data_IF_675644151235
#
_entry.id   IF_675644151235
#
_cell.length_a   1.000
_cell.length_b   1.000
_cell.length_c   1.000
_cell.angle_alpha   90.00
_cell.angle_beta   90.00
_cell.angle_gamma   90.00
#
_symmetry.space_group_name_H-M   'P 1'
#
loop_
_entity.id
_entity.type
_entity.pdbx_description
1 polymer ?
#
# COMPACT_ATOMS: atom_id res chain seq x y z
N UNK A 1 -29.11 29.54 24.62
CA UNK A 1 -28.00 29.24 24.04
C UNK A 1 -28.35 27.38 23.15
N UNK A 2 -29.00 27.26 22.87
CA UNK A 2 -29.40 26.28 22.13
C UNK A 2 -28.30 25.41 21.57
N UNK A 3 -27.04 24.82 21.58
CA UNK A 3 -26.47 24.42 20.89
C UNK A 3 -26.99 22.93 20.20
N UNK A 4 -27.35 23.04 19.07
CA UNK A 4 -28.00 22.29 18.11
C UNK A 4 -26.99 21.27 17.52
N UNK A 5 -26.97 20.07 18.91
CA UNK A 5 -26.33 19.11 17.94
C UNK A 5 -26.94 18.49 16.51
N UNK A 6 -26.14 19.12 15.86
CA UNK A 6 -26.51 18.36 14.49
C UNK A 6 -25.57 16.82 14.31
N UNK A 7 -26.59 16.04 15.06
CA UNK A 7 -26.33 14.16 14.50
C UNK A 7 -25.81 14.37 12.93
N UNK A 8 -23.98 14.52 13.04
CA UNK A 8 -22.94 14.29 12.29
C UNK A 8 -23.60 13.10 12.04
N UNK A 9 -24.35 12.40 10.63
CA UNK A 9 -24.51 10.95 10.33
C UNK A 9 -23.34 10.43 10.11
N UNK A 10 -23.11 9.31 10.68
CA UNK A 10 -21.73 8.69 10.37
C UNK A 10 -21.76 7.97 9.24
N UNK A 11 -20.96 8.95 8.07
CA UNK A 11 -20.88 8.23 6.96
C UNK A 11 -20.20 7.22 6.95
N UNK A 12 -20.65 5.63 6.43
CA UNK A 12 -19.63 5.10 6.02
C UNK A 12 -18.88 4.57 4.58
N UNK A 13 -18.23 4.32 4.37
CA UNK A 13 -17.94 3.87 2.94
C UNK A 13 -16.99 2.24 2.68
N UNK A 14 -17.71 1.80 1.81
CA UNK A 14 -16.97 0.22 1.41
C UNK A 14 -15.97 0.09 1.01
N UNK A 15 -14.92 -0.73 1.21
CA UNK A 15 -13.52 -0.97 0.20
C UNK A 15 -13.79 -2.13 0.36
N UNK A 16 -12.49 -2.79 -0.79
CA UNK A 16 -11.88 -3.92 -0.63
C UNK A 16 -10.56 -4.61 -1.33
N UNK A 17 -10.52 -5.34 -1.54
CA UNK A 17 -10.81 -6.94 -0.68
C UNK A 17 -9.98 -6.82 0.52
N UNK A 18 -10.21 -7.32 1.84
CA UNK A 18 -9.66 -7.58 2.99
C UNK A 18 -9.74 -8.67 3.61
N UNK A 19 -9.13 -9.70 3.26
CA UNK A 19 -9.42 -11.30 4.07
C UNK A 19 -9.34 -11.48 5.63
N UNK A 20 -10.36 -10.96 6.24
CA UNK A 20 -9.65 -9.87 7.74
C UNK A 20 -11.19 -10.19 8.15
N UNK A 21 -11.71 -11.20 8.81
CA UNK A 21 -12.92 -11.53 9.64
C UNK A 21 -13.38 -11.10 11.01
N UNK A 22 -13.03 -9.69 10.95
CA UNK A 22 -12.63 -9.05 12.27
C UNK A 22 -13.22 -7.98 12.45
N UNK A 23 -13.90 -7.29 13.06
CA UNK A 23 -14.05 -5.80 13.18
C UNK A 23 -12.78 -4.86 13.43
N UNK A 24 -12.01 -3.99 13.33
CA UNK A 24 -10.98 -3.73 13.73
C UNK A 24 -11.26 -1.81 14.88
N UNK A 25 -11.37 -1.96 16.06
CA UNK A 25 -11.11 -0.73 16.58
C UNK A 25 -10.08 0.44 16.57
N UNK A 26 -10.47 1.50 15.87
CA UNK A 26 -8.98 2.40 16.79
C UNK A 26 -9.68 3.68 17.22
N UNK A 27 -8.41 4.67 17.64
CA UNK A 27 -8.87 5.85 18.19
C UNK A 27 -8.94 6.79 17.22
N UNK A 28 -10.68 6.92 16.62
CA UNK A 28 -10.91 7.63 15.24
C UNK A 28 -11.56 6.96 14.47
N UNK A 29 -12.53 5.97 14.90
CA UNK A 29 -13.51 5.25 13.94
C UNK A 29 -13.41 3.93 14.47
N UNK A 30 -14.17 2.78 13.13
CA UNK A 30 -13.83 1.81 13.35
C UNK A 30 -13.78 0.92 11.49
N UNK A 31 -13.44 -0.32 11.56
CA UNK A 31 -13.85 -0.86 10.16
C UNK A 31 -14.21 -1.73 10.68
N UNK A 32 -15.47 -2.02 10.06
CA UNK A 32 -15.92 -3.31 10.34
C UNK A 32 -16.63 -3.98 9.45
N UNK A 33 -16.96 -5.62 8.96
CA UNK A 33 -17.00 -6.71 8.05
C UNK A 33 -18.42 -5.85 7.58
N UNK A 34 -17.83 -5.97 5.91
CA UNK A 34 -19.37 -5.61 5.10
C UNK A 34 -20.50 -7.29 4.83
N UNK A 35 -21.55 -6.36 4.44
CA UNK A 35 -22.58 -7.97 4.19
C UNK A 35 -21.92 -8.39 3.16
N UNK A 36 -21.37 -7.99 2.00
CA UNK A 36 -20.87 -8.97 0.95
C UNK A 36 -19.71 -9.45 1.61
N UNK A 37 -18.92 -9.10 2.41
CA UNK A 37 -17.31 -10.13 2.86
C UNK A 37 -17.72 -11.31 2.61
N UNK A 38 -18.99 -12.86 2.86
CA UNK A 38 -18.89 -14.16 2.65
C UNK A 38 -18.76 -14.22 1.12
N UNK A 39 -19.80 -13.80 0.83
CA UNK A 39 -19.43 -13.81 -1.21
C UNK A 39 -18.88 -13.47 -1.63
N UNK A 40 -17.68 -11.94 -0.97
CA UNK A 40 -16.69 -12.10 -1.60
C UNK A 40 -15.24 -12.81 -1.19
N UNK A 41 -15.30 -13.72 -0.01
CA UNK A 41 -14.23 -14.62 0.22
C UNK A 41 -14.33 -15.70 -0.60
N UNK A 42 -15.70 -16.26 -0.90
CA UNK A 42 -16.44 -17.19 -1.92
C UNK A 42 -15.61 -16.88 -3.61
N UNK A 43 -15.99 -15.53 -3.79
CA UNK A 43 -15.47 -15.12 -5.44
C UNK A 43 -13.95 -14.82 -5.41
N UNK A 44 -13.64 -15.02 -4.44
CA UNK A 44 -12.16 -14.43 -4.18
C UNK A 44 -11.29 -15.86 -4.05
N UNK A 45 -11.68 -16.75 -3.52
CA UNK A 45 -11.28 -18.82 -3.61
C UNK A 45 -11.52 -18.97 -4.66
N UNK A 46 -12.39 -18.59 -5.60
CA UNK A 46 -12.66 -19.31 -7.06
C UNK A 46 -12.04 -18.74 -7.98
N UNK A 47 -11.53 -17.22 -8.10
CA UNK A 47 -10.31 -16.33 -9.03
C UNK A 47 -9.32 -16.77 -8.65
N UNK A 48 -9.02 -16.59 -6.79
CA UNK A 48 -7.62 -17.04 -6.72
C UNK A 48 -6.84 -17.69 -7.53
N UNK A 49 -5.20 -17.39 -8.03
CA UNK A 49 -4.24 -17.91 -8.77
C UNK A 49 -3.38 -18.92 -7.66
N UNK A 50 -2.75 -19.53 -8.36
CA UNK A 50 -1.95 -20.96 -7.40
C UNK A 50 -0.39 -19.61 -6.63
N UNK A 51 -0.51 -18.84 -7.62
CA UNK A 51 1.15 -17.62 -6.71
C UNK A 51 0.45 -16.80 -5.19
N UNK A 52 -1.19 -17.02 -5.19
CA UNK A 52 -1.84 -15.99 -4.44
C UNK A 52 -2.53 -14.41 -4.49
N UNK A 53 -2.20 -14.47 -6.42
CA UNK A 53 -2.87 -13.44 -6.36
C UNK A 53 -4.15 -13.51 -7.57
N UNK A 54 -4.99 -12.48 -7.73
CA UNK A 54 -6.16 -12.23 -8.01
C UNK A 54 -6.07 -11.46 -9.15
N UNK A 55 -6.10 -11.62 -11.05
CA UNK A 55 -5.48 -11.10 -11.72
C UNK A 55 -7.02 -10.44 -12.00
N UNK A 56 -6.36 -9.78 -12.98
CA UNK A 56 -7.94 -8.97 -14.08
C UNK A 56 -8.27 -10.03 -14.50
N UNK A 57 -9.67 -9.73 -14.72
CA UNK A 57 -11.02 -10.47 -15.28
C UNK A 57 -10.65 -10.27 -16.85
N UNK A 58 -10.96 -11.32 -17.80
CA UNK A 58 -11.14 -11.65 -19.25
C UNK A 58 -12.07 -10.39 -19.81
N UNK A 59 -11.97 -9.73 -20.83
CA UNK A 59 -13.01 -8.59 -21.44
C UNK A 59 -13.04 -8.71 -22.93
N UNK A 60 -14.19 -8.84 -23.35
CA UNK A 60 -14.46 -8.29 -25.02
C UNK A 60 -14.72 -7.30 -24.93
N UNK A 61 -14.32 -6.88 -26.44
CA UNK A 61 -14.93 -5.34 -27.00
C UNK A 61 -16.58 -5.74 -27.74
N UNK A 62 -17.40 -5.08 -27.23
CA UNK A 62 -18.52 -4.85 -27.91
C UNK A 62 -19.26 -3.47 -28.43
N UNK A 63 -18.98 -3.65 -29.90
CA UNK A 63 -19.61 -2.40 -30.42
C UNK A 63 -21.09 -1.89 -30.26
N UNK A 64 -21.19 -0.85 -29.57
CA UNK A 64 -22.44 0.36 -29.47
C UNK A 64 -22.93 0.67 -30.49
N UNK A 65 -24.01 0.33 -30.84
CA UNK A 65 -24.65 1.54 -31.79
C UNK A 65 -24.93 2.89 -31.39
N UNK A 66 -24.38 3.73 -31.58
CA UNK A 66 -24.37 5.40 -31.57
C UNK A 66 -25.90 5.77 -31.52
N UNK A 67 -26.77 5.28 -32.15
CA UNK A 67 -28.27 5.73 -32.48
C UNK A 67 -29.07 5.21 -31.53
N UNK A 68 -28.77 3.92 -30.94
CA UNK A 68 -30.15 3.20 -30.08
C UNK A 68 -29.61 3.01 -28.46
N UNK A 69 -27.99 3.34 -28.66
CA UNK A 69 -27.78 2.67 -27.23
C UNK A 69 -27.33 1.54 -26.87
N UNK A 70 -27.36 0.59 -28.14
CA UNK A 70 -27.56 -1.42 -27.90
C UNK A 70 -26.11 -1.45 -27.98
N UNK A 71 -25.84 -2.69 -26.95
CA UNK A 71 -25.19 -3.59 -27.63
C UNK A 71 -24.93 -4.61 -28.17
N UNK A 72 -24.10 -4.51 -29.23
CA UNK A 72 -23.84 -5.39 -30.25
C UNK A 72 -23.62 -6.42 -29.49
N UNK A 73 -22.88 -7.77 -30.72
CA UNK A 73 -22.35 -8.69 -30.44
C UNK A 73 -20.93 -9.13 -29.94
N UNK A 74 -20.39 -9.69 -29.25
CA UNK A 74 -18.90 -9.28 -28.77
C UNK A 74 -17.98 -9.19 -29.83
N UNK A 75 -17.15 -8.68 -30.42
CA UNK A 75 -16.34 -8.71 -31.51
C UNK A 75 -15.00 -10.20 -31.53
N UNK A 76 -15.38 -10.58 -32.69
CA UNK A 76 -14.01 -11.94 -32.26
C UNK A 76 -12.29 -11.72 -32.17
N UNK A 77 -11.97 -12.29 -31.57
CA UNK A 77 -10.30 -11.98 -30.85
C UNK A 77 -10.53 -10.93 -30.39
N UNK A 78 -10.78 -10.04 -29.28
CA UNK A 78 -10.84 -9.19 -29.01
C UNK A 78 -10.82 -9.60 -27.37
N UNK A 79 -10.78 -10.71 -26.83
CA UNK A 79 -10.39 -11.25 -25.55
C UNK A 79 -9.27 -10.73 -25.08
N UNK A 80 -9.35 -10.24 -24.11
CA UNK A 80 -7.92 -9.66 -22.93
C UNK A 80 -8.15 -8.90 -21.91
N UNK A 81 -6.94 -9.60 -20.74
CA UNK A 81 -7.69 -9.11 -19.72
C UNK A 81 -8.10 -7.80 -19.48
N UNK A 82 -8.66 -7.40 -18.27
CA UNK A 82 -9.30 -6.13 -18.35
C UNK A 82 -7.92 -5.02 -17.57
N UNK A 83 -8.60 -3.70 -18.43
CA UNK A 83 -7.33 -2.73 -17.85
C UNK A 83 -7.91 -2.41 -16.36
N UNK A 84 -8.88 -2.74 -15.94
CA UNK A 84 -9.03 -1.65 -14.84
C UNK A 84 -10.48 -2.96 -14.48
N UNK A 85 -10.32 -2.93 -13.13
CA UNK A 85 -11.57 -4.00 -12.56
C UNK A 85 -11.21 -3.70 -11.05
N UNK A 86 -13.47 -3.50 -10.49
CA UNK A 86 -13.84 -3.19 -9.31
C UNK A 86 -13.01 -3.93 -8.32
N UNK A 87 -13.22 -3.30 -7.05
CA UNK A 87 -12.76 -4.54 -5.90
C UNK A 87 -13.32 -5.24 -5.61
N UNK A 88 -13.82 -6.34 -5.11
CA UNK A 88 -14.70 -7.34 -4.52
C UNK A 88 -14.97 -6.44 -2.96
N UNK A 89 -15.96 -6.04 -2.65
CA UNK A 89 -16.16 -5.28 -1.06
C UNK A 89 -15.87 -6.00 -0.54
N UNK A 90 -15.69 -6.26 0.86
CA UNK A 90 -15.85 -6.55 2.09
C UNK A 90 -15.64 -6.43 2.91
N UNK A 91 -15.11 -4.63 3.23
CA UNK A 91 -15.45 -4.28 4.65
C UNK A 91 -15.81 -2.27 4.48
N UNK A 92 -16.35 -1.93 5.90
CA UNK A 92 -16.89 -0.89 5.78
C UNK A 92 -15.65 0.06 6.82
N UNK A 93 -15.71 1.32 6.47
CA UNK A 93 -15.19 2.23 7.17
C UNK A 93 -15.78 3.35 7.80
N UNK A 94 -15.79 3.58 9.45
CA UNK A 94 -16.44 4.66 9.81
C UNK A 94 -15.31 5.34 10.94
N UNK A 95 -15.32 6.43 10.44
CA UNK A 95 -15.02 7.66 10.90
C UNK A 95 -15.77 8.71 11.64
N UNK A 96 -15.41 8.27 13.50
CA UNK A 96 -16.53 8.80 14.15
C UNK A 96 -15.40 10.87 14.22
N UNK A 97 -14.76 11.49 13.89
CA UNK A 97 -14.06 12.76 14.03
C UNK A 97 -13.37 13.15 12.94
N UNK A 98 -13.95 13.38 11.82
CA UNK A 98 -13.17 13.81 10.23
C UNK A 98 -12.52 15.04 10.72
N UNK A 99 -11.35 14.94 10.10
CA UNK A 99 -10.64 16.28 9.72
C UNK A 99 -11.17 17.54 8.72
N UNK A 100 -11.48 16.92 7.56
CA UNK A 100 -12.08 17.34 6.54
C UNK A 100 -13.45 17.05 5.95
N UNK A 101 -13.80 18.17 5.23
CA UNK A 101 -15.44 17.78 5.15
C UNK A 101 -15.42 17.15 3.46
N UNK A 102 -14.13 17.02 3.24
CA UNK A 102 -13.57 16.76 1.76
C UNK A 102 -14.44 15.48 1.43
N UNK A 103 -13.91 14.89 0.58
CA UNK A 103 -13.69 13.39 -0.68
C UNK A 103 -12.80 12.85 0.79
N UNK A 104 -13.23 11.88 1.31
CA UNK A 104 -12.46 10.90 2.55
C UNK A 104 -12.08 10.32 2.17
N UNK A 105 -12.15 9.56 1.12
CA UNK A 105 -11.36 8.74 0.27
C UNK A 105 -10.09 9.15 -0.45
N UNK A 106 -10.01 9.85 0.04
CA UNK A 106 -8.32 11.10 -0.12
C UNK A 106 -7.50 11.80 1.09
N UNK A 107 -8.90 11.82 2.57
CA UNK A 107 -8.33 11.89 3.52
C UNK A 107 -8.30 10.88 4.69
N UNK A 108 -9.04 11.07 5.73
CA UNK A 108 -8.76 9.80 6.71
C UNK A 108 -9.06 8.47 6.56
N UNK A 109 -10.23 7.75 5.79
CA UNK A 109 -10.33 6.92 5.13
C UNK A 109 -9.33 6.22 3.72
N UNK A 110 -8.51 7.34 3.75
CA UNK A 110 -7.44 6.61 2.53
C UNK A 110 -6.25 6.25 3.23
N UNK A 111 -6.06 7.09 4.66
CA UNK A 111 -4.80 6.62 5.38
C UNK A 111 -5.12 5.41 5.54
N UNK A 112 -6.35 5.26 6.67
CA UNK A 112 -6.56 3.90 7.24
C UNK A 112 -6.78 2.68 5.81
N UNK A 113 -7.57 2.99 4.73
CA UNK A 113 -7.24 1.87 4.03
C UNK A 113 -5.95 1.13 3.46
N UNK A 114 -5.60 2.50 3.06
CA UNK A 114 -4.06 2.41 2.40
C UNK A 114 -3.25 1.70 4.04
N UNK A 115 -3.18 2.35 4.88
CA UNK A 115 -2.24 1.71 6.93
C UNK A 115 -2.76 -0.06 6.70
N UNK A 116 -3.78 -0.45 5.97
CA UNK A 116 -4.28 -1.57 6.07
C UNK A 116 -4.03 -2.83 4.74
N UNK A 117 -4.03 -1.87 3.66
CA UNK A 117 -3.24 -2.73 2.41
C UNK A 117 -1.44 -2.65 2.74
N UNK A 118 -1.05 -1.91 3.51
CA UNK A 118 0.35 -2.32 4.19
C UNK A 118 0.32 -3.44 5.12
N UNK A 119 -0.27 -3.24 6.14
CA UNK A 119 0.11 -4.36 7.32
C UNK A 119 -0.61 -5.97 7.14
N UNK A 120 -1.62 -5.81 6.14
CA UNK A 120 -2.07 -6.99 5.60
C UNK A 120 -1.47 -7.73 3.87
N UNK A 121 -0.37 -6.84 3.61
CA UNK A 121 0.68 -7.20 2.58
C UNK A 121 -0.19 -7.40 0.89
N UNK A 122 -1.52 -6.54 1.41
CA UNK A 122 -2.17 -6.50 0.05
C UNK A 122 -2.01 -5.21 -0.76
N UNK A 123 -3.33 -5.02 -1.54
CA UNK A 123 -3.67 -4.18 -2.50
C UNK A 123 -5.56 -4.02 -1.56
N UNK A 124 -6.00 -2.67 -1.29
CA UNK A 124 -7.52 -2.43 -1.08
C UNK A 124 -7.61 -0.87 -2.05
N UNK A 125 -9.11 -1.12 -2.34
CA UNK A 125 -9.70 -0.03 -2.71
C UNK A 125 -11.06 0.29 -2.56
N UNK A 126 -11.35 1.90 -2.29
CA UNK A 126 -12.99 1.95 -1.90
C UNK A 126 -13.74 1.22 -3.18
N UNK A 127 -15.00 1.27 -3.03
CA UNK A 127 -16.39 1.43 -3.92
C UNK A 127 -15.77 2.59 -4.84
N UNK A 128 -16.24 2.25 -6.24
CA UNK A 128 -16.48 3.39 -7.32
C UNK A 128 -15.13 3.41 -7.89
N UNK A 129 -13.47 2.70 -7.01
CA UNK A 129 -12.45 2.91 -7.90
C UNK A 129 -12.62 1.60 -8.32
N UNK A 130 -11.36 1.17 -8.72
CA UNK A 130 -11.00 -0.02 -9.68
C UNK A 130 -9.71 -0.31 -9.75
N UNK A 131 -8.83 -1.27 -9.73
CA UNK A 131 -7.69 -1.64 -9.65
C UNK A 131 -7.42 -1.98 -10.65
N UNK A 132 -5.69 -1.31 -10.85
CA UNK A 132 -4.83 -1.86 -12.10
C UNK A 132 -4.12 -2.93 -11.62
N UNK A 133 -3.74 -4.02 -12.97
CA UNK A 133 -2.85 -5.05 -12.90
C UNK A 133 -3.49 -6.05 -11.46
N UNK A 134 -2.76 -7.10 -11.32
CA UNK A 134 -2.87 -8.39 -10.33
C UNK A 134 -3.23 -7.15 -8.90
N UNK A 135 -4.21 -8.36 -8.33
CA UNK A 135 -3.82 -8.06 -6.74
C UNK A 135 -3.29 -8.86 -5.72
N UNK A 136 -2.35 -8.99 -4.99
CA UNK A 136 -1.82 -10.08 -3.89
C UNK A 136 -2.89 -10.32 -2.67
N UNK A 137 -3.10 -11.73 -2.85
CA UNK A 137 -4.08 -12.25 -1.93
C UNK A 137 -3.33 -13.08 -0.72
N UNK A 138 -2.00 -12.53 0.03
CA UNK A 138 -1.75 -13.52 1.05
C UNK A 138 -2.10 -14.37 2.13
N UNK A 139 -1.98 -15.48 2.01
CA UNK A 139 -2.41 -16.94 2.71
C UNK A 139 -1.48 -16.07 3.97
N UNK A 140 -0.35 -15.17 4.01
CA UNK A 140 1.14 -14.97 4.90
C UNK A 140 1.05 -13.82 4.95
N UNK A 141 1.26 -13.02 5.51
CA UNK A 141 2.09 -11.87 5.55
C UNK A 141 3.55 -11.60 5.37
N UNK A 142 4.38 -10.77 5.26
CA UNK A 142 6.04 -10.80 6.31
C UNK A 142 5.53 -10.38 7.60
N UNK A 143 4.86 -9.82 7.48
CA UNK A 143 4.49 -8.82 8.89
C UNK A 143 3.77 -9.93 10.01
N UNK A 144 3.94 -10.38 10.93
CA UNK A 144 3.28 -10.93 12.06
C UNK A 144 2.74 -10.32 12.98
N UNK A 145 1.70 -10.07 12.80
CA UNK A 145 1.02 -9.21 13.83
C UNK A 145 0.38 -9.98 15.15
N UNK A 146 1.08 -8.90 16.05
CA UNK A 146 1.17 -9.52 17.28
C UNK A 146 -0.35 -9.02 17.97
N UNK A 147 -0.74 -9.72 18.96
CA UNK A 147 -2.22 -8.97 19.77
C UNK A 147 -2.89 -8.15 20.14
N UNK A 148 -3.33 -6.94 19.47
CA UNK A 148 -3.87 -5.56 19.65
C UNK A 148 -2.85 -4.67 18.77
N UNK A 149 -1.34 -5.02 18.42
CA UNK A 149 -0.73 -4.60 17.70
C UNK A 149 -1.53 -3.64 16.30
N UNK A 150 -2.19 -4.01 15.54
CA UNK A 150 -2.88 -4.31 14.81
C UNK A 150 -3.94 -2.40 14.68
N UNK A 151 -4.73 -2.50 16.31
CA UNK A 151 -5.55 -1.39 16.49
C UNK A 151 -4.80 -0.51 17.16
N UNK A 152 -3.63 -0.80 17.96
CA UNK A 152 -2.49 0.32 18.61
C UNK A 152 -1.89 1.03 17.70
N UNK A 153 -1.73 0.51 16.55
CA UNK A 153 -0.94 0.83 15.22
C UNK A 153 -1.39 2.18 14.67
N UNK A 154 -3.16 1.55 14.08
CA UNK A 154 -3.87 2.68 13.12
C UNK A 154 -3.88 3.36 14.50
N UNK A 155 -4.25 3.44 15.55
CA UNK A 155 -5.19 4.68 16.79
C UNK A 155 -3.44 5.76 16.82
N UNK A 156 -2.07 4.89 16.81
CA UNK A 156 -1.17 6.07 17.26
C UNK A 156 -1.03 6.40 15.77
N UNK A 157 -0.64 5.49 14.49
CA UNK A 157 -0.52 6.81 13.23
C UNK A 157 -1.67 7.51 13.05
N UNK A 158 -2.63 7.26 13.12
CA UNK A 158 -3.99 7.98 12.66
C UNK A 158 -3.73 9.32 13.87
N UNK A 159 -3.49 9.16 14.85
CA UNK A 159 -3.45 10.33 15.69
C UNK A 159 -2.43 11.81 15.06
N UNK A 160 -0.83 10.32 14.93
CA UNK A 160 -0.28 11.17 14.80
C UNK A 160 -0.36 11.91 13.45
N UNK A 161 -0.76 11.19 12.51
CA UNK A 161 -1.01 12.01 11.34
C UNK A 161 -2.19 13.10 11.55
N UNK A 162 -3.50 13.31 11.96
CA UNK A 162 -4.09 14.55 12.62
C UNK A 162 -3.18 15.58 12.60
N UNK A 163 -2.19 15.77 13.08
CA UNK A 163 -1.35 16.42 13.84
C UNK A 163 -0.04 17.18 12.58
N UNK A 164 -0.20 16.63 11.41
CA UNK A 164 0.55 16.97 10.39
C UNK A 164 -0.93 17.83 9.27
N UNK A 165 -0.06 18.99 8.70
CA UNK A 165 -0.63 19.37 8.00
C UNK A 165 -1.24 18.58 6.39
N UNK A 166 -2.29 19.61 5.76
CA UNK A 166 -2.51 18.81 4.84
C UNK A 166 -2.39 18.31 3.88
N UNK A 167 -1.35 19.41 3.64
CA UNK A 167 0.05 18.91 2.47
C UNK A 167 0.56 17.57 2.27
N UNK A 168 1.01 17.39 3.87
CA UNK A 168 1.58 16.56 4.37
C UNK A 168 0.87 14.78 4.66
N UNK A 169 -0.64 15.16 5.30
CA UNK A 169 -1.23 13.91 4.91
C UNK A 169 -1.78 13.54 3.60
N UNK A 170 -1.73 14.48 3.02
CA UNK A 170 -2.00 13.97 1.34
C UNK A 170 -0.39 13.39 0.67
N UNK A 171 0.70 13.73 1.01
CA UNK A 171 1.73 13.30 0.33
C UNK A 171 1.71 11.71 1.20
N UNK A 172 1.95 11.60 2.17
CA UNK A 172 1.65 10.55 3.42
C UNK A 172 1.01 9.70 2.47
N UNK A 173 -0.36 9.73 2.21
CA UNK A 173 -1.36 8.67 1.43
C UNK A 173 -1.17 8.52 -0.03
N UNK A 174 0.17 9.08 -0.40
CA UNK A 174 0.37 8.86 -1.76
C UNK A 174 1.47 7.92 -1.93
N UNK A 175 2.21 8.08 -1.04
CA UNK A 175 3.45 7.16 -0.19
C UNK A 175 2.70 5.54 0.05
N UNK A 176 1.97 5.83 0.76
CA UNK A 176 1.07 4.56 1.09
C UNK A 176 0.45 3.57 -0.29
N UNK A 177 -0.71 4.67 -0.91
CA UNK A 177 -0.86 4.22 -1.85
C UNK A 177 -0.17 3.63 -3.16
N UNK A 178 1.61 4.08 -3.37
CA UNK A 178 1.98 4.05 -4.09
C UNK A 178 2.81 2.51 -4.06
N UNK A 179 3.52 2.41 -2.56
CA UNK A 179 3.69 1.13 -2.05
C UNK A 179 2.79 -0.17 -2.12
N UNK A 180 1.54 0.29 -2.10
CA UNK A 180 0.73 -1.09 -1.90
C UNK A 180 0.54 -1.10 -3.46
N UNK A 181 -0.20 -0.14 -4.46
CA UNK A 181 0.15 -0.20 -5.85
C UNK A 181 1.40 -1.26 -6.50
N UNK A 182 2.60 -0.51 -6.14
CA UNK A 182 3.82 -1.80 -6.45
C UNK A 182 3.77 -3.23 -6.55
N UNK A 183 2.89 -3.91 -5.82
CA UNK A 183 2.36 -4.73 -5.05
C UNK A 183 1.62 -5.67 -6.75
N UNK A 184 1.13 -4.75 -7.58
CA UNK A 184 0.38 -5.21 -8.76
C UNK A 184 0.95 -5.04 -9.75
N UNK A 185 2.31 -4.63 -9.74
CA UNK A 185 3.45 -4.85 -10.66
C UNK A 185 3.71 -6.14 -11.44
N UNK A 186 3.67 -7.02 -12.28
CA UNK A 186 3.98 -8.63 -13.03
C UNK A 186 5.62 -8.02 -13.11
N UNK A 187 6.23 -7.32 -13.88
CA UNK A 187 7.37 -7.41 -14.07
C UNK A 187 8.13 -6.42 -12.93
N UNK A 188 9.27 -7.27 -12.18
CA UNK A 188 9.91 -7.03 -10.95
C UNK A 188 11.14 -6.05 -11.11
N UNK A 189 11.00 -5.54 -12.67
CA UNK A 189 11.83 -4.29 -12.90
C UNK A 189 11.18 -3.19 -12.49
N UNK A 190 9.82 -2.86 -13.36
CA UNK A 190 8.56 -2.01 -13.10
C UNK A 190 8.47 -1.83 -11.29
N UNK A 191 8.23 -3.07 -10.94
CA UNK A 191 8.29 -3.10 -9.04
C UNK A 191 9.09 -2.22 -8.56
N UNK A 192 10.40 -2.31 -8.81
CA UNK A 192 11.18 -2.03 -8.23
C UNK A 192 12.01 -0.45 -9.06
N UNK A 193 11.09 0.06 -10.02
CA UNK A 193 11.34 1.61 -10.06
C UNK A 193 9.69 2.00 -9.48
N UNK A 194 8.70 1.04 -8.99
CA UNK A 194 7.62 1.87 -8.21
C UNK A 194 8.60 2.08 -6.82
N UNK A 195 8.99 1.08 -6.13
CA UNK A 195 9.53 0.71 -5.02
C UNK A 195 10.78 1.81 -4.81
N UNK A 196 11.26 2.53 -6.22
CA UNK A 196 12.45 3.03 -5.52
C UNK A 196 11.63 4.58 -5.55
N UNK A 197 10.69 4.89 -6.34
CA UNK A 197 9.57 6.14 -6.59
C UNK A 197 9.36 6.24 -4.97
N UNK A 198 9.06 5.24 -4.45
CA UNK A 198 8.49 5.23 -3.23
C UNK A 198 9.62 5.93 -1.71
N UNK A 199 10.57 5.05 -2.22
CA UNK A 199 12.11 5.58 -1.16
C UNK A 199 12.16 6.97 -1.56
N UNK A 200 12.08 7.43 -2.67
CA UNK A 200 12.72 8.75 -2.65
C UNK A 200 11.35 9.67 -2.75
N UNK A 201 10.18 9.03 -2.29
CA UNK A 201 8.83 9.92 -1.81
C UNK A 201 9.12 10.21 0.01
N UNK A 202 9.27 8.73 0.47
CA UNK A 202 9.78 8.79 1.67
C UNK A 202 10.95 9.51 2.21
N UNK A 203 11.84 9.38 1.63
CA UNK A 203 13.03 10.57 1.82
C UNK A 203 12.67 11.93 1.78
N UNK A 204 11.89 12.34 0.67
CA UNK A 204 11.56 13.92 0.16
C UNK A 204 9.94 14.29 1.22
N UNK A 205 9.62 13.62 1.60
CA UNK A 205 8.60 14.04 3.38
C UNK A 205 9.11 13.98 4.43
N UNK A 206 10.28 13.45 4.47
CA UNK A 206 11.36 13.68 5.91
C UNK A 206 11.71 14.68 6.05
N UNK A 207 12.15 14.97 4.67
CA UNK A 207 12.52 16.33 4.39
C UNK A 207 11.98 17.48 4.90
N UNK A 208 10.67 16.90 4.44
CA UNK A 208 9.77 18.86 4.26
C UNK A 208 9.30 18.48 5.36
N UNK A 209 9.13 18.01 6.47
CA UNK A 209 9.49 17.47 8.13
C UNK A 209 10.13 17.94 8.88
N UNK A 210 11.04 18.36 8.20
CA UNK A 210 12.73 18.93 8.69
C UNK A 210 13.43 17.98 9.43
N UNK A 211 13.07 16.36 9.54
CA UNK A 211 13.53 15.54 10.51
C UNK A 211 14.78 15.24 9.49
N UNK A 212 14.67 14.99 7.91
CA UNK A 212 16.41 14.96 7.43
C UNK A 212 16.82 16.11 6.59
N UNK A 213 17.97 16.05 6.11
CA UNK A 213 18.41 17.03 5.16
C UNK A 213 18.11 16.76 3.69
N UNK A 214 18.03 17.64 2.56
CA UNK A 214 17.80 17.30 1.44
C UNK A 214 18.92 17.01 0.68
N UNK A 215 20.27 17.77 1.17
CA UNK A 215 21.55 17.56 -0.24
C UNK A 215 22.47 16.60 0.05
N UNK A 216 21.93 15.15 -0.16
CA UNK A 216 22.10 13.67 0.06
C UNK A 216 22.37 12.83 -1.54
N UNK A 217 23.28 12.44 -1.92
CA UNK A 217 23.62 11.27 -2.91
C UNK A 217 22.50 10.10 -2.60
N UNK A 218 22.45 9.58 -3.66
CA UNK A 218 20.91 8.87 -3.80
C UNK A 218 21.52 7.38 -2.93
N UNK A 219 22.44 6.75 -2.58
CA UNK A 219 23.24 6.08 -1.48
C UNK A 219 22.79 6.40 -0.24
N UNK A 220 23.50 7.78 0.09
CA UNK A 220 23.52 8.10 1.22
C UNK A 220 21.89 8.88 1.82
N UNK A 221 20.87 9.16 0.72
CA UNK A 221 19.43 9.13 1.25
C UNK A 221 19.08 7.77 2.47
N UNK A 222 19.46 6.28 1.57
CA UNK A 222 19.01 5.57 2.20
C UNK A 222 19.95 5.37 3.66
N UNK A 223 20.98 5.10 3.39
CA UNK A 223 21.59 5.56 4.81
C UNK A 223 21.23 6.48 5.70
N UNK A 224 21.29 8.00 5.52
CA UNK A 224 20.41 8.56 6.29
C UNK A 224 19.09 8.30 6.91
N UNK A 225 18.09 7.73 5.93
CA UNK A 225 17.08 7.47 6.88
C UNK A 225 16.92 6.29 7.46
N UNK A 226 17.81 5.03 7.19
CA UNK A 226 18.06 4.09 7.97
C UNK A 226 18.40 4.51 9.06
N UNK A 227 19.58 5.55 9.49
CA UNK A 227 20.22 5.84 10.62
C UNK A 227 19.49 6.30 11.72
N UNK A 228 18.10 7.40 11.02
CA UNK A 228 17.73 8.24 11.67
C UNK A 228 16.52 7.94 12.20
N UNK A 229 15.76 6.45 11.43
CA UNK A 229 14.64 5.70 11.97
C UNK A 229 14.86 4.17 12.80
N UNK A 230 16.43 4.21 12.74
CA UNK A 230 16.94 3.14 13.58
C UNK A 230 16.71 1.85 12.61
N UNK A 231 16.64 1.97 11.68
CA UNK A 231 16.18 0.90 10.56
C UNK A 231 17.56 0.11 10.62
N UNK A 232 17.78 -0.94 10.47
CA UNK A 232 19.19 -1.71 9.78
C UNK A 232 19.46 -1.68 8.92
N UNK A 233 20.77 -1.49 8.53
CA UNK A 233 21.51 -1.68 7.35
C UNK A 233 21.76 -2.76 6.73
N UNK A 234 22.06 -3.29 5.78
CA UNK A 234 23.14 -4.41 4.56
C UNK A 234 23.32 -3.01 3.18
N UNK A 235 24.61 -3.48 3.70
CA UNK A 235 25.84 -2.38 2.78
C UNK A 235 25.34 -2.53 1.70
N UNK A 236 25.84 -4.01 0.96
CA UNK A 236 25.76 -4.76 0.18
C UNK A 236 24.40 -4.80 -0.65
N UNK A 237 23.05 -5.24 0.07
CA UNK A 237 22.16 -4.59 -0.61
C UNK A 237 21.81 -3.31 -0.96
N UNK A 238 22.29 -2.40 -0.08
CA UNK A 238 22.26 -0.83 -0.80
C UNK A 238 22.87 -0.34 -2.02
N UNK A 239 23.92 -1.10 -1.71
CA UNK A 239 24.66 -1.07 -3.44
C UNK A 239 24.14 -1.29 -4.82
N UNK A 240 23.58 -2.90 -4.32
CA UNK A 240 22.91 -3.13 -5.52
C UNK A 240 21.85 -2.78 -5.71
N UNK A 241 20.93 -2.11 -4.97
CA UNK A 241 19.99 -1.00 -5.21
C UNK A 241 20.43 0.00 -5.59
N UNK A 242 20.83 0.89 -5.48
CA UNK A 242 21.69 2.02 -6.27
C UNK A 242 22.28 1.67 -7.40
N UNK A 243 22.94 0.57 -8.00
CA UNK A 243 23.53 0.12 -9.26
C UNK A 243 22.50 -0.22 -10.20
N UNK A 244 21.40 -1.16 -9.50
CA UNK A 244 20.08 -1.45 -10.24
C UNK A 244 19.39 -0.38 -10.86
N UNK A 245 19.33 0.45 -9.78
CA UNK A 245 18.38 2.06 -10.33
C UNK A 245 19.34 2.91 -11.42
N UNK A 246 20.40 2.74 -11.41
CA UNK A 246 21.23 3.83 -12.52
C UNK A 246 21.37 3.10 -13.79
N UNK A 247 20.84 2.04 -13.82
CA UNK A 247 21.59 0.92 -14.93
C UNK A 247 19.98 1.21 -15.64
N UNK A 248 18.84 0.88 -14.64
CA UNK A 248 17.14 0.96 -15.36
C UNK A 248 17.29 2.22 -15.87
N UNK A 249 17.58 3.87 -15.14
CA UNK A 249 17.18 4.85 -15.51
C UNK A 249 18.16 5.70 -16.85
N UNK A 250 19.82 5.11 -16.44
CA UNK A 250 20.48 5.50 -17.31
C UNK A 250 20.31 4.98 -18.42
N UNK A 251 20.67 3.55 -18.61
CA UNK A 251 21.26 2.87 -19.43
C UNK A 251 19.79 1.61 -20.17
N UNK A 252 18.49 1.94 -18.85
CA UNK A 252 17.67 1.31 -19.47
C UNK A 252 18.00 -0.51 -19.87
N UNK A 253 18.81 -0.83 -18.78
CA UNK A 253 19.56 -1.93 -18.67
C UNK A 253 19.63 -2.78 -16.77
N UNK A 254 19.48 -3.98 -16.90
CA UNK A 254 19.55 -4.24 -15.88
C UNK A 254 20.40 -5.64 -15.45
N UNK A 255 21.23 -5.05 -14.65
CA UNK A 255 22.75 -6.31 -14.45
C UNK A 255 23.36 -6.26 -15.98
N UNK A 256 23.45 -4.71 -17.04
CA UNK A 256 23.73 -5.12 -18.07
C UNK A 256 22.93 -5.85 -19.19
N UNK A 257 21.88 -6.60 -19.02
CA UNK A 257 21.09 -6.95 -19.79
C UNK A 257 19.76 -6.16 -20.38
N UNK A 258 19.05 -6.28 -21.09
CA UNK A 258 17.43 -6.11 -21.69
C UNK A 258 16.88 -6.26 -20.33
N UNK A 259 15.59 -5.63 -19.65
CA UNK A 259 15.00 -6.00 -18.89
C UNK A 259 14.06 -6.90 -19.75
N UNK A 260 13.96 -8.55 -18.75
CA UNK A 260 12.98 -9.32 -19.24
C UNK A 260 13.55 -10.64 -20.27
N UNK A 261 15.03 -9.82 -20.31
CA UNK A 261 15.96 -11.58 -20.57
C UNK A 261 16.37 -12.06 -19.89
N UNK A 262 17.12 -11.56 -18.64
CA UNK A 262 17.59 -12.49 -17.34
C UNK A 262 16.63 -13.20 -16.28
N UNK A 263 17.03 -14.19 -15.39
CA UNK A 263 16.09 -14.75 -14.70
C UNK A 263 17.13 -14.78 -13.22
N UNK A 264 17.51 -13.62 -12.91
CA UNK A 264 18.62 -13.88 -11.63
C UNK A 264 18.19 -13.36 -10.44
N UNK A 265 18.85 -13.07 -9.21
CA UNK A 265 18.57 -12.49 -8.28
C UNK A 265 17.73 -10.83 -7.94
N UNK A 266 17.79 -10.27 -9.06
CA UNK A 266 17.30 -8.92 -9.10
C UNK A 266 15.78 -9.00 -8.97
N UNK A 267 15.43 -10.05 -9.17
CA UNK A 267 13.75 -10.45 -8.75
C UNK A 267 13.86 -9.98 -7.39
N UNK A 268 14.50 -10.95 -6.43
CA UNK A 268 14.69 -10.17 -5.26
C UNK A 268 14.92 -8.70 -4.55
N UNK A 269 15.66 -8.19 -5.20
CA UNK A 269 15.59 -6.66 -5.25
C UNK A 269 14.27 -5.63 -5.08
N UNK A 270 13.33 -6.06 -5.75
CA UNK A 270 12.47 -5.49 -5.46
C UNK A 270 11.49 -5.50 -4.77
N UNK A 271 11.42 -6.78 -3.97
CA UNK A 271 10.61 -7.58 -2.86
C UNK A 271 11.92 -6.92 -1.48
N UNK A 272 12.89 -6.66 -1.53
CA UNK A 272 13.75 -6.83 -0.10
C UNK A 272 13.93 -4.87 0.00
N UNK A 273 13.77 -4.02 -1.29
CA UNK A 273 12.95 -2.53 -1.35
C UNK A 273 11.87 -1.93 -1.21
N UNK A 274 10.89 -2.73 -1.41
CA UNK A 274 9.39 -3.26 -0.74
C UNK A 274 9.60 -3.20 1.06
N UNK A 275 10.19 -4.19 1.38
CA UNK A 275 10.37 -4.68 2.60
C UNK A 275 10.74 -3.58 3.58
N UNK A 276 11.99 -2.60 2.88
CA UNK A 276 12.61 -1.44 3.41
C UNK A 276 11.85 -0.54 3.39
N UNK A 277 10.86 0.33 2.51
CA UNK A 277 9.98 0.75 2.27
C UNK A 277 8.96 0.68 3.52
N UNK A 278 8.20 -0.37 3.94
CA UNK A 278 6.88 -0.62 4.62
C UNK A 278 7.94 -0.49 6.26
N UNK A 279 9.20 -0.80 6.36
CA UNK A 279 9.81 0.18 7.63
C UNK A 279 9.72 1.27 7.79
N UNK A 280 9.93 1.79 6.91
CA UNK A 280 10.16 3.42 6.78
C UNK A 280 8.68 4.42 6.82
N UNK A 281 8.49 3.68 6.55
CA UNK A 281 6.78 4.37 5.99
C UNK A 281 5.96 3.84 7.96
N UNK A 282 6.30 3.23 8.70
CA UNK A 282 5.87 2.91 9.79
C UNK A 282 6.55 3.37 10.98
N UNK A 283 8.23 4.18 10.30
CA UNK A 283 9.13 4.71 11.67
C UNK A 283 8.88 6.24 10.63
N UNK A 284 8.43 7.08 9.72
CA UNK A 284 8.03 8.19 9.64
C UNK A 284 6.92 8.42 9.87
N UNK A 285 6.22 7.23 9.78
CA UNK A 285 4.90 7.74 10.66
C UNK A 285 4.44 7.75 12.35
N UNK A 286 5.67 7.77 13.16
CA UNK A 286 6.17 7.56 14.39
C UNK A 286 5.51 6.69 14.98
N UNK A 287 5.27 5.19 14.42
CA UNK A 287 5.16 4.12 15.24
C UNK A 287 6.27 2.93 15.06
N UNK A 288 7.33 3.35 16.01
CA UNK A 288 8.61 2.88 15.85
C UNK A 288 8.20 1.32 16.72
N UNK A 289 8.50 0.02 16.39
CA UNK A 289 8.89 -1.12 16.78
C UNK A 289 9.21 -2.15 16.45
N UNK A 290 9.27 -3.41 17.06
CA UNK A 290 10.38 -4.48 16.84
C UNK A 290 10.25 -4.41 15.18
N UNK A 291 9.47 -4.69 14.79
CA UNK A 291 9.17 -4.83 13.02
C UNK A 291 10.04 -3.44 12.13
N UNK A 292 10.16 -2.67 12.70
CA UNK A 292 10.59 -1.06 11.76
C UNK A 292 12.12 -1.67 12.14
N UNK A 293 12.85 -1.88 13.66
CA UNK A 293 14.38 -2.52 13.61
C UNK A 293 14.66 -3.99 13.20
N UNK A 294 13.52 -4.42 12.61
CA UNK A 294 14.02 -5.47 12.02
C UNK A 294 14.81 -5.95 10.65
N UNK A 295 15.60 -7.06 10.36
CA UNK A 295 16.10 -6.84 8.83
C UNK A 295 15.27 -7.43 7.66
N UNK A 296 15.47 -6.30 6.57
CA UNK A 296 14.47 -6.57 5.16
C UNK A 296 15.49 -7.12 4.28
N UNK A 297 16.63 -7.19 4.13
CA UNK A 297 17.30 -8.11 3.15
C UNK A 297 16.73 -9.72 3.31
N UNK A 298 16.02 -10.04 3.69
CA UNK A 298 16.01 -10.92 3.91
C UNK A 298 14.29 -12.14 4.09
N UNK A 299 14.17 -12.93 3.88
CA UNK A 299 12.28 -13.43 3.88
C UNK A 299 12.52 -14.54 5.24
N UNK A 300 11.24 -13.95 6.19
CA UNK A 300 10.77 -14.64 6.82
C UNK A 300 9.44 -14.01 7.42
N UNK A 301 9.21 -14.26 8.51
CA UNK A 301 7.84 -12.85 9.35
C UNK A 301 8.94 -12.56 10.64
N UNK A 302 8.46 -11.50 10.37
CA UNK A 302 8.81 -9.98 11.41
C UNK A 302 7.66 -9.45 12.10
N UNK A 303 8.22 -10.15 13.70
CA UNK A 303 7.25 -9.56 14.59
C UNK A 303 6.94 -8.28 14.15
N UNK A 304 5.50 -7.94 14.54
CA UNK A 304 4.95 -6.72 14.46
C UNK A 304 3.59 -6.15 15.92
N UNK A 305 4.80 -6.02 17.12
CA UNK A 305 4.29 -5.56 18.28
C UNK A 305 3.75 -4.08 18.00
N UNK A 306 2.82 -3.78 19.70
CA UNK A 306 2.66 -2.67 19.87
C UNK A 306 3.93 -1.70 19.80
N UNK A 307 3.65 -0.06 20.23
CA UNK A 307 4.93 0.51 20.11
C UNK A 307 5.59 0.54 21.29
N UNK A 308 7.01 0.44 21.11
CA UNK A 308 7.65 0.81 22.25
C UNK A 308 7.66 2.21 22.71
N UNK A 309 6.89 2.38 24.10
CA UNK A 309 6.16 3.93 24.26
C UNK A 309 7.60 4.45 25.43
N UNK A 310 8.33 3.68 25.64
CA UNK A 310 9.19 3.45 26.32
C UNK A 310 10.91 4.45 25.21
N UNK A 311 11.05 4.71 24.52
CA UNK A 311 12.20 5.32 23.56
C UNK A 311 11.69 6.61 23.31
N UNK A 312 11.62 7.55 23.98
CA UNK A 312 12.09 9.07 23.27
C UNK A 312 13.21 9.41 23.71
#
# INVERSE_FOLDING_TARGET
MNSTHQNCAEASWDFGFLRYPHSIQFEGGSVEVGEQYAAACEEIDKYRHRDGNLYPPIQRTVPIDWQTGEHGDPLENTERPARVFPPPLSHEIFISSRIDDGDIRRGDAALIVHLLALLFDTRLQFDGWRFDGKVPIPDKSSILLLRGALEDSLSAIYQNWRLWSESHRNFFVKILYMHARAKSCEWSWYRFLTEYMVLDAIHRFSVQRGILKNEVKHRDRIIQMCEQFEVPQDARTIESIVSVRNELIHEASIEGALPGTRTDDTFHLSKWLGRLNSRLIFAVSGYPNEFVRSGWWFFGWQRFNKADRNCR
#
